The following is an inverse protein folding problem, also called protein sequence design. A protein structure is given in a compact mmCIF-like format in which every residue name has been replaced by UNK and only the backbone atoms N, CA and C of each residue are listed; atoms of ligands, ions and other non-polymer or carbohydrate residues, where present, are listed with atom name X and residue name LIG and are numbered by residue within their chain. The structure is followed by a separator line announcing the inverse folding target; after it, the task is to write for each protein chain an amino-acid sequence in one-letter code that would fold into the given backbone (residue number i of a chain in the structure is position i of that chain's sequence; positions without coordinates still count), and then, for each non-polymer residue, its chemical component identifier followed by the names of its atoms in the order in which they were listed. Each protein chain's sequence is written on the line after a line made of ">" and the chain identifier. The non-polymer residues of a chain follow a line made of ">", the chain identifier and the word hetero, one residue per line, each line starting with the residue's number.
data_IF_028327901569
#
_entry.id   IF_028327901569
#
_cell.length_a   1.000
_cell.length_b   1.000
_cell.length_c   1.000
_cell.angle_alpha   90.00
_cell.angle_beta   90.00
_cell.angle_gamma   90.00
#
_symmetry.space_group_name_H-M   'P 1'
#
loop_
_entity.id
_entity.type
_entity.pdbx_description
1 polymer ?
#
# COMPACT_ATOMS: atom_id res chain seq x y z
N UNK A 1 52.19 8.32 -26.05
CA UNK A 1 53.25 8.61 -24.58
C UNK A 1 51.59 7.65 -23.67
N UNK A 2 50.25 7.99 -24.17
CA UNK A 2 49.45 7.23 -23.02
C UNK A 2 49.37 5.52 -22.78
N UNK A 3 49.59 4.89 -23.85
CA UNK A 3 49.81 3.18 -23.89
C UNK A 3 50.81 2.83 -23.18
N UNK A 4 51.98 3.51 -22.97
CA UNK A 4 53.02 2.54 -22.46
C UNK A 4 52.28 3.03 -20.75
N UNK A 5 52.11 3.96 -19.93
CA UNK A 5 51.27 3.89 -18.95
C UNK A 5 50.40 3.43 -19.06
N UNK A 6 49.29 2.72 -19.79
CA UNK A 6 48.51 2.05 -19.63
C UNK A 6 49.02 0.94 -19.84
N UNK A 7 49.75 -0.15 -19.96
CA UNK A 7 50.73 -1.15 -19.65
C UNK A 7 51.44 -1.36 -18.51
N UNK A 8 52.24 -0.27 -18.17
CA UNK A 8 52.65 -0.07 -17.07
C UNK A 8 51.63 -0.34 -15.49
N UNK A 9 50.61 0.14 -15.79
CA UNK A 9 49.41 0.32 -14.61
C UNK A 9 49.03 -0.95 -14.64
N UNK A 10 48.42 -1.50 -15.80
CA UNK A 10 47.55 -2.89 -15.76
C UNK A 10 48.75 -4.09 -15.25
N UNK A 11 50.58 -4.02 -15.93
CA UNK A 11 51.07 -4.67 -15.19
C UNK A 11 51.58 -5.34 -13.78
N UNK A 12 51.54 -3.73 -12.98
CA UNK A 12 51.60 -2.94 -11.68
C UNK A 12 50.03 -3.75 -10.67
N UNK A 13 48.89 -3.30 -11.79
CA UNK A 13 47.61 -3.84 -10.72
C UNK A 13 47.72 -5.17 -11.11
N UNK A 14 47.64 -5.93 -12.07
CA UNK A 14 47.82 -7.43 -12.12
C UNK A 14 48.51 -8.16 -11.33
N UNK A 15 50.05 -7.30 -10.51
CA UNK A 15 51.29 -7.86 -10.26
C UNK A 15 51.06 -8.04 -8.74
N UNK A 16 50.31 -6.77 -8.51
CA UNK A 16 50.11 -6.21 -6.91
C UNK A 16 48.25 -6.71 -6.53
N UNK A 17 47.92 -7.42 -7.83
CA UNK A 17 46.55 -7.78 -7.31
C UNK A 17 46.35 -8.76 -6.52
N UNK A 18 46.95 -8.51 -4.50
CA UNK A 18 46.35 -9.23 -4.21
C UNK A 18 44.82 -9.15 -4.23
N UNK A 19 44.42 -10.45 -4.61
CA UNK A 19 42.88 -11.02 -4.24
C UNK A 19 42.50 -11.05 -2.47
N UNK A 20 41.80 -9.43 -2.29
CA UNK A 20 41.59 -9.57 -1.00
C UNK A 20 40.26 -11.01 -0.85
N UNK A 21 41.01 -12.08 -0.42
CA UNK A 21 39.67 -13.53 -0.26
C UNK A 21 38.89 -12.17 0.56
N UNK A 22 37.87 -12.53 -0.03
CA UNK A 22 36.92 -11.48 1.05
C UNK A 22 36.69 -13.03 2.04
N UNK A 23 37.32 -12.08 2.94
CA UNK A 23 37.65 -13.36 4.34
C UNK A 23 36.15 -13.16 4.76
N UNK A 24 34.57 -13.62 4.50
CA UNK A 24 33.93 -12.85 4.98
C UNK A 24 33.55 -10.73 5.49
N UNK A 25 34.59 -10.33 5.00
CA UNK A 25 34.70 -9.10 5.04
C UNK A 25 33.07 -8.33 4.62
N UNK A 26 32.90 -8.27 3.21
CA UNK A 26 31.49 -8.19 2.85
C UNK A 26 30.28 -8.69 3.70
N UNK A 27 30.34 -9.69 4.43
CA UNK A 27 28.99 -10.62 4.56
C UNK A 27 29.04 -9.76 6.24
N UNK A 28 30.50 -9.70 6.81
CA UNK A 28 30.43 -9.07 8.55
C UNK A 28 29.91 -7.28 8.48
N UNK A 29 30.33 -6.83 6.39
CA UNK A 29 29.81 -5.39 6.32
C UNK A 29 28.26 -5.62 6.60
N UNK A 30 27.78 -5.93 5.51
CA UNK A 30 26.42 -6.37 5.17
C UNK A 30 25.73 -6.94 6.40
N UNK A 31 26.29 -7.28 7.05
CA UNK A 31 25.50 -7.75 8.70
C UNK A 31 25.66 -6.89 10.02
N UNK A 32 26.59 -5.76 9.75
CA UNK A 32 26.59 -4.31 10.51
C UNK A 32 25.60 -3.80 9.40
N UNK A 33 24.90 -3.85 8.60
CA UNK A 33 23.94 -3.03 8.18
C UNK A 33 22.85 -2.78 9.10
N UNK A 34 22.56 -1.55 9.80
CA UNK A 34 21.59 -1.52 11.01
C UNK A 34 19.96 -1.99 10.04
N UNK A 35 19.64 -2.90 10.07
CA UNK A 35 18.44 -3.68 9.57
C UNK A 35 17.43 -4.03 10.96
N UNK A 36 18.30 -2.96 12.20
CA UNK A 36 17.59 -3.20 13.43
C UNK A 36 16.25 -2.20 13.69
N UNK A 37 16.63 -1.09 12.73
CA UNK A 37 15.55 -0.30 12.91
C UNK A 37 14.16 -0.39 11.94
N UNK A 38 14.17 -2.12 11.21
CA UNK A 38 13.13 -2.17 10.63
C UNK A 38 11.57 -2.59 11.61
N UNK A 39 11.81 -3.43 12.74
CA UNK A 39 11.02 -3.97 13.68
C UNK A 39 10.26 -2.40 14.42
N UNK A 40 11.80 -1.01 14.78
CA UNK A 40 11.57 0.32 15.37
C UNK A 40 10.11 0.47 14.67
N UNK A 41 10.34 0.65 13.73
CA UNK A 41 9.57 1.24 12.14
C UNK A 41 7.85 0.45 12.43
N UNK A 42 8.00 -0.64 12.37
CA UNK A 42 6.95 -1.81 12.23
C UNK A 42 6.12 -1.29 13.52
N UNK A 43 6.67 -1.54 14.90
CA UNK A 43 6.15 -1.50 16.23
C UNK A 43 5.45 0.60 16.06
N UNK A 44 6.30 1.48 15.79
CA UNK A 44 5.84 2.59 15.50
C UNK A 44 4.97 2.86 14.86
N UNK A 45 4.57 2.19 13.51
CA UNK A 45 3.81 2.38 12.76
C UNK A 45 2.30 1.29 13.23
N UNK A 46 2.39 0.12 14.07
CA UNK A 46 1.16 -0.17 14.28
C UNK A 46 0.74 0.92 15.72
N UNK A 47 1.54 1.38 16.80
CA UNK A 47 1.32 2.12 17.45
C UNK A 47 0.45 3.39 17.47
N UNK A 48 1.28 4.54 15.86
CA UNK A 48 0.50 5.05 15.18
C UNK A 48 -1.07 4.79 15.17
N UNK A 49 -1.11 3.55 14.21
CA UNK A 49 -2.36 2.79 13.82
C UNK A 49 -3.30 2.85 15.02
N UNK A 50 -2.91 2.37 16.44
CA UNK A 50 -4.35 2.18 17.09
C UNK A 50 -4.43 3.59 17.96
N UNK A 51 -2.93 4.90 17.55
CA UNK A 51 -3.69 5.84 18.10
C UNK A 51 -4.75 6.66 17.51
N UNK A 52 -4.52 6.54 15.89
CA UNK A 52 -5.55 6.59 14.92
C UNK A 52 -7.02 6.36 15.37
N UNK A 53 -7.26 5.07 15.26
CA UNK A 53 -8.36 4.49 16.04
C UNK A 53 -8.83 4.81 17.20
N UNK A 54 -7.92 4.85 17.96
CA UNK A 54 -8.74 5.42 19.23
C UNK A 54 -8.93 6.88 19.30
N UNK A 55 -8.24 7.83 18.84
CA UNK A 55 -8.67 9.07 18.66
C UNK A 55 -10.23 8.49 17.22
N UNK A 56 -10.24 8.41 16.30
CA UNK A 56 -11.46 8.36 15.60
C UNK A 56 -12.78 7.87 16.72
N UNK A 57 -12.66 6.73 17.26
CA UNK A 57 -13.64 6.34 18.70
C UNK A 57 -13.87 7.65 19.51
N UNK A 58 -13.05 8.30 19.81
CA UNK A 58 -12.62 8.94 21.00
C UNK A 58 -13.79 10.60 20.26
N UNK A 59 -13.43 10.84 19.18
CA UNK A 59 -13.90 12.38 18.77
C UNK A 59 -15.02 11.80 17.53
N UNK A 60 -15.86 10.65 17.90
CA UNK A 60 -17.36 10.32 17.74
C UNK A 60 -17.28 9.90 15.95
N UNK A 61 -16.04 9.67 15.72
CA UNK A 61 -15.68 9.23 14.19
C UNK A 61 -16.53 8.34 13.44
N UNK A 62 -17.17 7.45 14.46
CA UNK A 62 -18.04 6.24 13.65
C UNK A 62 -19.71 7.43 13.63
N UNK A 63 -19.74 8.25 14.63
CA UNK A 63 -20.90 8.86 14.77
C UNK A 63 -21.04 9.92 13.34
N UNK A 64 -20.11 10.44 13.37
CA UNK A 64 -19.68 11.76 12.32
C UNK A 64 -19.60 10.75 10.96
N UNK A 65 -18.79 9.47 10.36
CA UNK A 65 -19.31 8.74 9.54
C UNK A 65 -20.25 8.45 9.02
N UNK A 66 -21.25 8.02 10.55
CA UNK A 66 -22.96 7.45 9.66
C UNK A 66 -23.52 8.66 9.23
N UNK A 67 -23.83 9.82 10.20
CA UNK A 67 -24.07 10.64 9.94
C UNK A 67 -24.07 11.52 8.72
N UNK A 68 -22.83 11.42 8.23
CA UNK A 68 -22.91 12.08 6.47
C UNK A 68 -23.07 10.45 5.90
N UNK A 69 -22.81 9.36 5.87
CA UNK A 69 -23.28 8.61 5.15
C UNK A 69 -24.99 8.50 4.86
N UNK A 70 -25.89 8.13 6.23
CA UNK A 70 -27.26 8.96 6.23
C UNK A 70 -27.26 10.49 4.99
N UNK A 71 -26.80 11.04 5.47
CA UNK A 71 -27.01 12.25 4.82
C UNK A 71 -26.95 12.20 2.99
N UNK A 72 -25.83 11.41 2.84
CA UNK A 72 -25.77 11.49 1.40
C UNK A 72 -26.77 10.29 1.07
N UNK A 73 -27.03 9.31 1.94
CA UNK A 73 -28.07 8.35 1.37
C UNK A 73 -29.94 8.70 0.96
N UNK A 74 -29.66 10.56 2.31
CA UNK A 74 -31.09 10.33 2.20
C UNK A 74 -30.68 11.47 1.04
N UNK A 75 -30.13 11.82 1.14
CA UNK A 75 -30.00 13.27 -0.39
C UNK A 75 -30.02 12.55 -1.96
N UNK A 76 -29.41 11.13 -1.58
CA UNK A 76 -29.38 10.21 -2.95
C UNK A 76 -31.18 9.38 -3.14
N UNK A 77 -31.79 9.07 -2.00
CA UNK A 77 -32.66 8.35 -1.94
C UNK A 77 -33.84 9.63 -2.53
N UNK A 78 -33.91 10.90 -1.92
CA UNK A 78 -34.60 12.36 -2.10
C UNK A 78 -34.60 13.00 -3.35
N UNK A 79 -33.44 12.61 -3.92
CA UNK A 79 -33.33 12.84 -5.65
C UNK A 79 -33.46 11.96 -6.40
N UNK A 80 -33.11 11.03 -6.31
CA UNK A 80 -33.64 9.95 -6.94
C UNK A 80 -35.27 9.59 -6.93
N UNK A 81 -35.99 10.21 -5.98
CA UNK A 81 -37.66 9.95 -5.77
C UNK A 81 -38.09 11.38 -6.14
N UNK A 82 -37.16 12.65 -6.09
CA UNK A 82 -37.90 13.73 -7.16
C UNK A 82 -37.67 13.78 -8.26
N UNK A 83 -36.89 13.29 -8.90
CA UNK A 83 -36.51 12.94 -10.45
C UNK A 83 -37.53 12.12 -10.92
N UNK A 84 -38.81 11.52 -10.33
CA UNK A 84 -39.57 10.82 -10.88
C UNK A 84 -38.97 9.86 -11.27
N UNK A 85 -39.25 8.48 -10.31
CA UNK A 85 -39.17 7.06 -10.62
C UNK A 85 -40.18 7.16 -12.02
N UNK A 86 -39.27 6.89 -13.59
CA UNK A 86 -39.69 6.39 -14.69
C UNK A 86 -39.85 4.86 -14.17
N UNK A 87 -41.41 4.45 -14.03
CA UNK A 87 -41.60 2.85 -13.86
C UNK A 87 -40.63 1.49 -14.47
N UNK A 88 -40.02 2.09 -15.48
CA UNK A 88 -38.93 1.73 -16.50
C UNK A 88 -37.62 1.79 -16.10
N UNK A 89 -36.99 2.47 -15.72
CA UNK A 89 -35.43 3.05 -14.85
C UNK A 89 -35.32 2.38 -13.77
N UNK A 90 -36.69 2.18 -12.89
CA UNK A 90 -36.44 1.73 -11.52
C UNK A 90 -36.34 -0.36 -11.61
N UNK A 91 -37.28 -0.60 -12.86
CA UNK A 91 -37.38 -1.89 -13.20
C UNK A 91 -36.20 -2.25 -13.50
N UNK A 92 -35.55 -1.38 -14.31
CA UNK A 92 -34.13 -1.78 -15.37
C UNK A 92 -33.28 -2.05 -14.40
N UNK A 93 -33.04 -1.23 -12.96
CA UNK A 93 -31.90 -0.78 -11.80
C UNK A 93 -32.27 -2.31 -10.45
N UNK A 94 -33.47 -2.83 -10.62
CA UNK A 94 -34.09 -3.90 -9.68
C UNK A 94 -33.12 -4.72 -10.24
N UNK A 95 -33.89 -5.40 -11.68
CA UNK A 95 -33.45 -6.26 -12.34
C UNK A 95 -31.89 -6.30 -12.53
N UNK A 96 -30.60 -5.58 -12.65
CA UNK A 96 -29.62 -5.73 -12.75
C UNK A 96 -29.18 -5.43 -11.11
N UNK A 97 -29.76 -5.08 -10.64
CA UNK A 97 -28.80 -5.35 -8.70
C UNK A 97 -29.20 -6.85 -8.38
N UNK A 98 -30.45 -7.27 -9.35
CA UNK A 98 -30.71 -8.66 -8.87
C UNK A 98 -29.58 -9.60 -9.76
N UNK A 99 -29.37 -9.22 -10.94
CA UNK A 99 -28.31 -10.21 -11.75
C UNK A 99 -26.89 -9.88 -10.89
N UNK A 100 -26.86 -9.00 -10.77
CA UNK A 100 -25.46 -8.78 -10.14
C UNK A 100 -25.32 -9.53 -8.65
N UNK A 101 -26.51 -9.17 -7.99
CA UNK A 101 -26.18 -10.14 -6.35
C UNK A 101 -26.31 -11.56 -7.10
N UNK A 102 -27.50 -12.13 -7.53
CA UNK A 102 -26.93 -13.27 -8.04
C UNK A 102 -25.47 -14.06 -8.54
N UNK A 103 -25.07 -13.13 -9.58
CA UNK A 103 -24.09 -13.65 -10.24
C UNK A 103 -22.62 -13.30 -9.09
N UNK A 104 -22.54 -12.27 -7.71
CA UNK A 104 -22.03 -12.52 -6.85
C UNK A 104 -22.01 -13.80 -5.85
N UNK A 105 -23.50 -14.23 -5.68
CA UNK A 105 -23.42 -15.36 -4.84
C UNK A 105 -22.76 -16.69 -5.54
N UNK A 106 -22.64 -16.66 -6.50
CA UNK A 106 -22.70 -17.94 -7.39
C UNK A 106 -21.04 -17.85 -7.54
N UNK A 107 -20.20 -16.48 -7.94
CA UNK A 107 -18.73 -16.68 -7.84
C UNK A 107 -18.28 -16.94 -6.61
N UNK A 108 -19.18 -16.88 -5.50
CA UNK A 108 -18.59 -17.29 -3.86
C UNK A 108 -18.84 -18.67 -3.69
N UNK A 109 -19.45 -19.85 -4.57
CA UNK A 109 -19.82 -20.79 -4.32
C UNK A 109 -18.88 -21.76 -5.10
#
# INVERSE_FOLDING_TARGET
>A
MTETDDKLLKQFFSEQKQEVKDNGFSRRVMRNLPGRNHRLIQVWGTVCTVLCVILFFAFGGLQATISTLREVFVSMVQHGLTAGFDPKSLYIAILVLAFFGARKVWSMA
#
